data_IF_985939521655
#
_entry.id   IF_985939521655
#
_cell.length_a   1.000
_cell.length_b   1.000
_cell.length_c   1.000
_cell.angle_alpha   90.00
_cell.angle_beta   90.00
_cell.angle_gamma   90.00
#
_symmetry.space_group_name_H-M   'P 1'
#
loop_
_entity.id
_entity.type
_entity.pdbx_description
1 polymer ?
#
# COMPACT_ATOMS: atom_id res chain seq x y z
N UNK A 1 8.73 -84.27 7.67
CA UNK A 1 8.02 -83.75 5.99
C UNK A 1 6.67 -83.22 6.67
N UNK A 2 6.45 -81.89 7.60
CA UNK A 2 4.67 -81.60 7.15
C UNK A 2 5.04 -79.76 8.07
N UNK A 3 5.08 -78.94 6.95
CA UNK A 3 5.48 -78.10 7.59
C UNK A 3 3.93 -76.94 7.97
N UNK A 4 4.02 -76.60 9.11
CA UNK A 4 2.76 -75.96 9.55
C UNK A 4 3.81 -74.41 10.26
N UNK A 5 3.34 -73.40 9.82
CA UNK A 5 3.53 -72.10 9.45
C UNK A 5 2.10 -71.68 10.80
N UNK A 6 2.51 -70.99 11.69
CA UNK A 6 1.81 -69.95 12.61
C UNK A 6 2.11 -68.83 12.90
N UNK A 7 1.33 -67.44 12.11
CA UNK A 7 1.95 -66.40 11.97
C UNK A 7 1.78 -65.73 13.53
N UNK A 8 3.03 -64.85 13.78
CA UNK A 8 3.26 -64.23 15.11
C UNK A 8 2.69 -62.50 14.71
N UNK A 9 1.16 -62.61 14.49
CA UNK A 9 0.71 -60.98 14.63
C UNK A 9 1.20 -59.96 15.98
N UNK A 10 1.76 -59.18 15.33
CA UNK A 10 1.23 -57.92 15.82
C UNK A 10 1.65 -57.28 17.41
N UNK A 11 2.26 -56.82 17.41
CA UNK A 11 2.70 -55.95 18.77
C UNK A 11 1.47 -54.81 18.82
N UNK A 12 1.01 -54.67 20.01
CA UNK A 12 0.44 -53.94 20.87
C UNK A 12 0.59 -53.01 22.33
N UNK A 13 1.57 -52.37 22.41
CA UNK A 13 1.90 -51.78 23.03
C UNK A 13 1.00 -50.28 23.59
N UNK A 14 0.66 -50.28 24.89
CA UNK A 14 -0.65 -49.67 25.73
C UNK A 14 0.13 -48.10 25.82
N UNK A 15 -0.53 -47.38 24.95
CA UNK A 15 -0.66 -45.86 24.78
C UNK A 15 -1.33 -45.42 25.23
N UNK A 16 -2.62 -44.58 26.22
CA UNK A 16 -3.56 -44.49 26.29
C UNK A 16 -3.25 -43.02 25.72
N UNK A 17 -4.56 -42.92 24.03
CA UNK A 17 -4.72 -41.39 24.43
C UNK A 17 -4.71 -40.14 24.66
N UNK A 18 -3.45 -39.16 24.56
CA UNK A 18 -3.69 -38.13 24.67
C UNK A 18 -3.95 -37.07 23.60
N UNK A 19 -4.37 -37.80 22.25
CA UNK A 19 -5.40 -36.63 21.97
C UNK A 19 -6.47 -36.49 21.96
N UNK A 20 -7.06 -37.70 22.03
CA UNK A 20 -8.59 -37.66 22.63
C UNK A 20 -8.97 -36.79 24.10
N UNK A 21 -8.24 -36.78 24.56
CA UNK A 21 -7.94 -35.35 25.74
C UNK A 21 -8.05 -34.37 25.38
N UNK A 22 -7.08 -33.71 24.57
CA UNK A 22 -6.56 -32.34 24.08
C UNK A 22 -8.18 -31.81 23.07
N UNK A 23 -8.50 -32.88 21.93
CA UNK A 23 -9.81 -33.03 21.84
C UNK A 23 -11.16 -32.37 22.67
N UNK A 24 -11.34 -33.44 23.55
CA UNK A 24 -12.13 -33.33 24.40
C UNK A 24 -12.36 -31.91 25.41
N UNK A 25 -10.77 -31.17 25.64
CA UNK A 25 -10.67 -30.11 26.30
C UNK A 25 -10.77 -28.79 25.61
N UNK A 26 -10.79 -29.12 24.20
CA UNK A 26 -11.03 -27.64 23.31
C UNK A 26 -12.63 -27.84 22.73
N UNK A 27 -13.01 -29.50 22.80
CA UNK A 27 -14.98 -29.18 22.58
C UNK A 27 -15.59 -28.40 23.98
N UNK A 28 -15.11 -28.89 24.96
CA UNK A 28 -15.74 -28.51 26.56
C UNK A 28 -15.18 -26.97 26.62
N UNK A 29 -14.28 -26.59 26.14
CA UNK A 29 -13.77 -24.89 25.93
C UNK A 29 -14.91 -24.06 25.24
N UNK A 30 -15.37 -24.75 23.75
CA UNK A 30 -15.85 -24.37 22.62
C UNK A 30 -17.16 -23.97 22.93
N UNK A 31 -18.20 -25.36 23.77
CA UNK A 31 -19.76 -25.59 24.62
C UNK A 31 -19.47 -24.19 25.91
N UNK A 32 -18.40 -24.29 26.45
CA UNK A 32 -18.17 -22.85 27.48
C UNK A 32 -18.63 -21.81 26.90
N UNK A 33 -17.64 -21.24 25.60
CA UNK A 33 -17.67 -19.91 25.72
C UNK A 33 -19.12 -19.96 24.73
N UNK A 34 -19.97 -20.78 24.34
CA UNK A 34 -21.01 -20.67 23.77
C UNK A 34 -21.95 -20.60 24.72
N UNK A 35 -22.33 -20.87 25.77
CA UNK A 35 -22.91 -20.58 26.94
C UNK A 35 -21.96 -19.34 27.75
N UNK A 36 -21.47 -18.25 27.69
CA UNK A 36 -20.92 -17.67 28.33
C UNK A 36 -21.37 -15.90 27.84
N UNK A 37 -21.67 -15.83 29.02
CA UNK A 37 -22.39 -14.52 29.23
C UNK A 37 -21.88 -12.81 28.54
N UNK A 38 -21.85 -12.43 27.83
CA UNK A 38 -21.45 -11.32 27.00
C UNK A 38 -21.36 -9.76 28.32
N UNK A 39 -20.42 -9.60 28.32
CA UNK A 39 -20.59 -8.24 29.18
C UNK A 39 -20.31 -6.89 28.13
N UNK A 40 -21.13 -5.97 28.27
CA UNK A 40 -21.46 -4.83 27.97
C UNK A 40 -20.83 -3.70 29.20
N UNK A 41 -20.16 -2.54 28.80
CA UNK A 41 -19.66 -1.37 29.27
C UNK A 41 -21.36 -0.79 30.17
N UNK A 42 -21.19 -0.77 31.86
CA UNK A 42 -22.18 -0.31 32.54
C UNK A 42 -22.58 1.11 32.53
N UNK A 43 -23.82 0.71 32.31
CA UNK A 43 -24.28 2.07 31.22
C UNK A 43 -24.13 3.18 30.26
N UNK A 44 -23.29 2.53 29.27
CA UNK A 44 -23.31 2.91 28.56
C UNK A 44 -21.76 4.07 28.57
N UNK A 45 -21.22 3.59 29.61
CA UNK A 45 -19.67 4.66 29.63
C UNK A 45 -18.67 3.88 28.82
N UNK A 46 -17.69 4.19 28.56
CA UNK A 46 -16.68 4.33 27.35
C UNK A 46 -15.91 5.10 27.65
N UNK A 47 -14.52 4.65 27.64
CA UNK A 47 -13.06 5.34 27.81
C UNK A 47 -12.47 5.74 25.72
N UNK A 48 -12.58 7.08 25.98
CA UNK A 48 -12.39 7.63 24.54
C UNK A 48 -10.95 7.47 24.40
N UNK A 49 -10.37 7.00 23.61
CA UNK A 49 -9.11 7.23 22.70
C UNK A 49 -8.92 7.52 21.80
N UNK A 50 -7.52 8.50 21.41
CA UNK A 50 -7.11 9.32 20.49
C UNK A 50 -6.62 8.08 19.66
N UNK A 51 -7.23 7.35 18.56
CA UNK A 51 -6.66 6.71 16.96
C UNK A 51 -6.29 7.79 16.03
N UNK A 52 -4.82 7.51 15.60
CA UNK A 52 -3.85 8.30 14.65
C UNK A 52 -4.53 7.42 13.44
N UNK A 53 -4.65 8.15 12.30
CA UNK A 53 -5.20 7.80 10.80
C UNK A 53 -4.40 8.53 9.98
N UNK A 54 -3.24 8.03 9.58
CA UNK A 54 -2.59 8.60 8.48
C UNK A 54 -3.74 8.26 6.92
N UNK A 55 -4.29 9.40 6.09
CA UNK A 55 -5.23 10.09 5.13
C UNK A 55 -4.29 10.06 4.03
N UNK A 56 -3.63 9.41 3.06
CA UNK A 56 -2.94 9.81 2.04
C UNK A 56 -3.73 11.21 1.22
N UNK A 57 -2.77 12.39 1.37
CA UNK A 57 -3.35 13.17 0.49
C UNK A 57 -3.26 13.42 -0.77
N UNK A 58 -4.27 14.21 -1.66
CA UNK A 58 -4.19 13.59 -3.02
C UNK A 58 -3.37 15.27 -3.74
N UNK A 59 -2.05 14.75 -3.61
CA UNK A 59 -1.09 15.57 -4.35
C UNK A 59 -1.76 15.93 -5.86
N UNK A 60 -1.52 17.22 -6.15
CA UNK A 60 -1.54 17.68 -7.37
C UNK A 60 -0.69 18.02 -8.27
N UNK A 61 -0.43 17.23 -9.42
CA UNK A 61 0.87 17.90 -9.98
C UNK A 61 0.73 18.84 -11.00
N UNK A 62 1.62 20.38 -10.96
CA UNK A 62 1.73 21.31 -11.66
C UNK A 62 2.88 21.31 -12.33
N UNK A 63 2.86 21.93 -13.89
CA UNK A 63 3.99 21.95 -14.40
C UNK A 63 4.73 23.53 -14.09
N UNK A 64 3.86 24.11 -12.53
CA UNK A 64 4.90 25.79 -12.31
C UNK A 64 5.47 24.32 -11.40
N UNK A 65 5.47 23.22 -10.62
CA UNK A 65 6.42 22.63 -9.18
C UNK A 65 7.61 21.90 -10.35
N UNK A 66 8.03 22.15 -11.21
CA UNK A 66 8.45 21.50 -12.28
C UNK A 66 9.84 22.60 -11.74
N UNK A 67 10.95 22.04 -10.87
CA UNK A 67 11.85 23.52 -10.62
C UNK A 67 12.90 23.22 -10.97
N UNK A 68 13.95 21.86 -11.32
CA UNK A 68 14.92 21.62 -12.46
C UNK A 68 14.67 21.65 -13.47
N UNK A 69 14.83 22.50 -14.17
CA UNK A 69 15.16 22.97 -15.95
C UNK A 69 16.07 22.06 -16.47
N UNK A 70 17.11 21.67 -15.85
CA UNK A 70 18.15 21.37 -16.36
C UNK A 70 18.18 20.09 -17.31
N UNK A 71 17.17 18.87 -16.46
CA UNK A 71 16.67 17.82 -17.43
C UNK A 71 16.45 18.15 -18.67
N UNK A 72 15.21 19.13 -18.84
CA UNK A 72 14.61 19.66 -20.31
C UNK A 72 15.88 20.49 -21.30
N UNK A 73 17.08 21.32 -20.69
CA UNK A 73 18.31 21.66 -21.32
C UNK A 73 19.22 20.32 -21.97
N UNK A 74 19.69 19.54 -20.89
CA UNK A 74 20.08 18.26 -21.40
C UNK A 74 19.30 17.53 -22.37
N UNK A 75 18.06 17.32 -22.48
CA UNK A 75 17.61 15.89 -23.13
C UNK A 75 17.39 16.85 -24.62
N UNK A 76 17.24 18.83 -24.50
CA UNK A 76 17.50 19.40 -25.91
C UNK A 76 18.90 19.12 -26.53
N UNK A 77 20.16 19.33 -25.40
CA UNK A 77 21.11 18.82 -26.15
C UNK A 77 21.66 17.83 -26.63
N UNK A 78 20.98 16.54 -25.95
CA UNK A 78 21.29 15.29 -26.68
C UNK A 78 19.80 14.93 -27.83
N UNK A 79 19.27 15.86 -28.30
CA UNK A 79 18.61 15.69 -29.45
C UNK A 79 19.50 16.72 -30.20
N UNK A 80 19.94 17.86 -30.04
CA UNK A 80 21.35 18.64 -30.50
C UNK A 80 22.09 17.51 -31.64
N UNK A 81 22.81 16.58 -30.61
CA UNK A 81 23.65 15.62 -30.98
C UNK A 81 22.78 14.43 -32.13
N UNK A 82 21.77 13.90 -31.71
CA UNK A 82 21.70 12.48 -32.20
C UNK A 82 19.84 12.91 -31.95
N UNK A 83 19.49 13.32 -33.35
CA UNK A 83 18.12 13.37 -33.49
C UNK A 83 17.20 12.20 -33.89
N UNK A 84 18.35 11.62 -35.21
CA UNK A 84 17.08 10.18 -35.63
C UNK A 84 17.21 8.99 -34.52
N UNK A 85 18.25 8.98 -33.03
CA UNK A 85 17.69 7.82 -32.43
C UNK A 85 16.50 7.12 -32.45
N UNK A 86 15.40 7.95 -31.92
CA UNK A 86 14.60 7.23 -31.82
C UNK A 86 13.09 7.26 -32.77
N UNK A 87 13.30 7.54 -33.97
CA UNK A 87 12.47 7.27 -35.06
C UNK A 87 12.82 5.46 -35.58
N UNK A 88 12.47 4.76 -34.97
CA UNK A 88 12.64 3.19 -35.20
C UNK A 88 11.35 2.61 -35.62
N UNK A 89 10.80 2.39 -36.63
CA UNK A 89 9.84 1.18 -36.92
C UNK A 89 10.12 0.04 -36.18
N UNK A 90 9.52 -0.11 -35.04
CA UNK A 90 8.94 -1.69 -34.78
C UNK A 90 8.41 -2.46 -35.33
N UNK A 91 8.68 -3.43 -35.86
CA UNK A 91 8.08 -4.04 -36.95
C UNK A 91 7.66 -5.61 -36.19
N UNK A 92 6.41 -5.96 -35.72
CA UNK A 92 6.30 -6.71 -35.20
C UNK A 92 5.66 -8.12 -35.91
N UNK A 93 7.14 -8.90 -35.68
CA UNK A 93 6.97 -10.35 -36.40
C UNK A 93 6.55 -11.40 -35.60
N UNK A 94 5.58 -12.06 -36.51
CA UNK A 94 5.23 -13.63 -35.91
C UNK A 94 6.15 -14.60 -36.04
N UNK A 95 7.17 -15.08 -35.41
CA UNK A 95 8.21 -16.34 -35.98
C UNK A 95 7.34 -17.21 -35.24
N UNK A 96 7.77 -18.44 -36.18
CA UNK A 96 6.91 -20.17 -36.13
C UNK A 96 8.18 -20.77 -35.57
N UNK A 97 8.00 -20.84 -33.71
CA UNK A 97 9.31 -21.63 -33.59
C UNK A 97 8.72 -23.25 -33.30
N UNK A 98 9.18 -24.11 -33.48
CA UNK A 98 9.13 -25.55 -32.86
C UNK A 98 9.32 -25.49 -31.71
N UNK A 99 8.48 -26.00 -30.63
CA UNK A 99 9.00 -25.82 -28.72
C UNK A 99 9.42 -27.09 -28.99
N UNK A 100 10.16 -27.49 -27.75
CA UNK A 100 10.88 -28.56 -27.97
C UNK A 100 10.36 -30.37 -27.46
N UNK A 101 8.86 -29.87 -27.63
CA UNK A 101 7.28 -31.37 -27.93
C UNK A 101 7.12 -31.55 -29.59
N UNK A 102 7.80 -30.83 -30.17
CA UNK A 102 7.57 -30.53 -31.25
C UNK A 102 6.20 -30.10 -32.10
N UNK A 103 5.55 -29.46 -30.81
CA UNK A 103 4.38 -28.18 -31.17
C UNK A 103 4.74 -27.00 -31.75
N UNK A 104 4.33 -26.28 -32.62
CA UNK A 104 4.60 -25.03 -33.37
C UNK A 104 4.04 -24.08 -33.22
N UNK A 105 4.82 -23.27 -32.10
CA UNK A 105 4.44 -21.86 -31.28
C UNK A 105 4.81 -20.96 -32.23
N UNK A 106 3.93 -20.01 -32.23
CA UNK A 106 4.00 -18.51 -32.93
C UNK A 106 4.40 -18.09 -31.32
N UNK A 107 5.57 -17.28 -31.74
CA UNK A 107 5.78 -16.15 -31.05
C UNK A 107 5.64 -14.79 -31.54
N UNK A 108 5.30 -13.64 -30.86
CA UNK A 108 5.13 -12.32 -31.22
C UNK A 108 6.64 -11.72 -30.86
N UNK A 109 7.69 -11.02 -31.48
CA UNK A 109 8.72 -10.56 -31.33
C UNK A 109 8.82 -9.43 -32.45
N UNK A 110 9.42 -8.35 -31.64
CA UNK A 110 9.87 -7.40 -31.84
C UNK A 110 11.22 -7.06 -33.13
N UNK A 111 11.30 -6.66 -34.13
CA UNK A 111 12.00 -6.59 -35.14
C UNK A 111 12.80 -5.33 -35.78
N UNK A 112 13.81 -4.91 -35.65
CA UNK A 112 14.05 -3.53 -36.09
C UNK A 112 13.64 -3.34 -37.21
N UNK A 113 12.32 -2.21 -37.67
CA UNK A 113 12.00 -1.67 -38.80
C UNK A 113 13.07 -0.60 -39.43
N UNK A 114 12.73 -0.39 -40.30
CA UNK A 114 13.52 1.18 -41.52
C UNK A 114 13.15 2.56 -40.47
N UNK A 115 14.52 3.04 -41.04
CA UNK A 115 14.60 4.16 -40.46
C UNK A 115 13.87 5.32 -41.02
N UNK A 116 13.24 6.24 -40.19
CA UNK A 116 11.82 7.21 -40.98
C UNK A 116 12.82 8.23 -41.13
N UNK A 117 12.82 8.80 -42.16
CA UNK A 117 13.30 9.67 -43.35
C UNK A 117 12.96 11.21 -42.25
N UNK A 118 13.69 12.38 -42.24
CA UNK A 118 13.49 13.47 -41.68
C UNK A 118 12.75 14.13 -42.98
N UNK A 119 11.13 15.04 -42.67
CA UNK A 119 10.92 15.60 -43.13
C UNK A 119 12.15 16.95 -43.68
N UNK A 120 11.99 17.59 -45.39
CA UNK A 120 12.50 18.79 -45.47
C UNK A 120 11.52 19.62 -45.07
N UNK A 121 10.31 19.75 -44.62
CA UNK A 121 9.47 21.09 -44.40
C UNK A 121 10.71 22.08 -42.95
N UNK A 122 11.03 22.98 -43.26
CA UNK A 122 11.17 24.04 -42.66
C UNK A 122 10.37 24.30 -41.97
N UNK A 123 10.22 24.29 -40.77
CA UNK A 123 8.68 25.15 -39.51
C UNK A 123 9.70 26.04 -38.88
N UNK A 124 9.16 27.40 -39.15
CA UNK A 124 9.23 28.52 -37.96
C UNK A 124 10.13 28.05 -36.75
N UNK A 125 10.78 28.60 -36.06
CA UNK A 125 11.59 28.60 -34.64
C UNK A 125 10.12 28.75 -33.73
N UNK A 126 9.42 29.31 -33.97
CA UNK A 126 8.39 30.48 -32.96
C UNK A 126 6.81 29.37 -33.24
N UNK A 127 6.69 28.65 -33.99
CA UNK A 127 5.72 27.91 -34.46
C UNK A 127 6.02 26.70 -34.07
N UNK A 128 6.94 25.99 -34.16
CA UNK A 128 8.23 24.54 -33.35
C UNK A 128 7.65 25.38 -31.97
N UNK A 129 8.11 25.78 -31.14
CA UNK A 129 7.81 26.78 -29.95
C UNK A 129 6.18 26.48 -29.76
N UNK A 130 5.44 26.82 -30.56
CA UNK A 130 4.26 26.88 -29.61
C UNK A 130 3.17 25.86 -29.95
N UNK A 131 4.26 24.24 -31.01
CA UNK A 131 3.43 23.06 -31.17
C UNK A 131 3.87 22.35 -29.98
N UNK A 132 5.17 22.25 -29.67
CA UNK A 132 6.03 22.11 -28.32
C UNK A 132 5.15 22.53 -27.36
N UNK A 133 4.55 23.45 -26.65
CA UNK A 133 4.06 24.17 -25.89
C UNK A 133 2.82 23.36 -25.59
N UNK A 134 1.77 23.34 -26.75
CA UNK A 134 0.55 22.77 -27.12
C UNK A 134 0.97 21.54 -26.47
N UNK A 135 1.88 20.54 -26.79
CA UNK A 135 2.48 19.00 -26.77
C UNK A 135 2.54 18.82 -25.23
N UNK A 136 2.81 19.86 -24.87
CA UNK A 136 3.30 19.26 -23.32
C UNK A 136 1.98 19.80 -22.27
N UNK A 137 0.85 21.01 -23.04
CA UNK A 137 -0.02 20.84 -22.38
C UNK A 137 -0.89 19.83 -22.61
N UNK A 138 -0.88 19.30 -23.02
CA UNK A 138 -1.80 17.88 -23.63
C UNK A 138 -1.30 16.54 -23.24
N UNK A 139 0.01 16.39 -22.24
CA UNK A 139 0.74 15.47 -22.08
C UNK A 139 -0.56 14.46 -21.13
N UNK A 140 -1.16 13.69 -20.86
CA UNK A 140 -1.57 13.01 -20.28
C UNK A 140 -1.45 12.89 -18.62
N UNK A 141 -0.69 13.32 -18.12
CA UNK A 141 0.09 13.86 -16.79
C UNK A 141 -0.26 15.11 -16.65
N UNK A 142 -0.61 16.26 -17.69
CA UNK A 142 -1.27 17.66 -17.24
C UNK A 142 -2.24 17.99 -16.90
N UNK A 143 -2.82 18.26 -15.98
CA UNK A 143 -4.36 18.16 -15.95
C UNK A 143 -4.77 19.94 -16.59
N UNK A 144 -4.92 20.29 -17.76
CA UNK A 144 -5.55 21.52 -17.98
C UNK A 144 -6.07 22.32 -17.33
N UNK A 145 -5.44 22.94 -16.48
CA UNK A 145 -5.75 24.24 -15.66
C UNK A 145 -5.31 25.60 -15.83
N UNK A 146 -6.27 26.24 -15.26
CA UNK A 146 -5.57 27.98 -15.52
C UNK A 146 -4.05 28.22 -14.70
N UNK A 147 -3.23 28.51 -15.68
CA UNK A 147 -1.92 29.18 -14.44
C UNK A 147 -0.79 27.69 -15.15
N UNK A 148 -1.13 26.60 -16.23
CA UNK A 148 -0.06 25.77 -16.58
C UNK A 148 0.99 26.33 -17.63
N UNK A 149 0.51 27.38 -18.88
CA UNK A 149 0.77 27.61 -19.68
C UNK A 149 1.99 28.37 -19.34
N UNK A 150 2.10 29.04 -18.30
CA UNK A 150 3.85 29.69 -18.11
C UNK A 150 4.26 28.46 -17.11
N UNK A 151 4.04 27.65 -16.63
CA UNK A 151 5.08 26.43 -17.05
C UNK A 151 5.84 25.48 -17.70
N UNK A 152 4.68 25.27 -19.11
CA UNK A 152 5.26 24.88 -20.12
C UNK A 152 6.16 25.37 -21.57
N UNK A 153 5.83 27.20 -21.25
CA UNK A 153 6.73 27.45 -21.61
C UNK A 153 8.15 27.78 -21.01
N UNK A 154 8.33 28.29 -20.20
CA UNK A 154 9.71 27.93 -19.06
C UNK A 154 10.54 26.50 -19.36
N UNK A 155 9.27 25.14 -19.36
CA UNK A 155 9.84 23.80 -19.86
C UNK A 155 10.53 23.94 -21.34
N UNK A 156 9.95 24.06 -22.34
CA UNK A 156 10.07 24.69 -23.48
C UNK A 156 10.93 25.45 -23.90
N UNK A 157 11.26 26.50 -23.09
CA UNK A 157 12.13 27.39 -23.38
C UNK A 157 13.61 26.80 -22.85
N UNK A 158 13.68 25.82 -21.81
CA UNK A 158 14.69 25.38 -21.04
C UNK A 158 15.18 24.46 -22.78
N UNK A 159 14.49 23.61 -22.28
CA UNK A 159 14.60 22.71 -23.77
C UNK A 159 15.36 23.04 -25.24
N UNK A 160 14.40 24.32 -25.75
CA UNK A 160 15.21 25.05 -26.58
C UNK A 160 16.72 25.35 -26.71
N UNK A 161 16.83 26.03 -25.26
CA UNK A 161 18.24 26.88 -24.86
C UNK A 161 19.25 25.14 -25.06
N UNK A 162 19.00 24.14 -25.17
CA UNK A 162 19.61 23.10 -24.84
C UNK A 162 19.63 22.56 -26.99
N UNK A 163 18.83 23.11 -27.09
CA UNK A 163 18.92 22.88 -28.95
C UNK A 163 20.06 23.91 -29.67
N UNK A 164 20.13 25.17 -29.04
CA UNK A 164 21.16 26.07 -29.44
C UNK A 164 20.40 26.48 -30.93
N UNK A 165 21.19 27.06 -31.41
CA UNK A 165 21.12 27.94 -32.84
C UNK A 165 20.53 27.16 -33.72
N UNK A 166 20.96 26.30 -33.79
CA UNK A 166 20.74 25.01 -35.05
C UNK A 166 19.07 24.44 -34.30
N UNK A 167 18.08 25.08 -33.53
CA UNK A 167 16.90 24.58 -32.96
C UNK A 167 16.02 24.46 -34.23
N UNK A 168 15.84 25.42 -35.21
CA UNK A 168 14.98 25.33 -36.19
C UNK A 168 15.28 24.54 -37.15
N UNK A 169 16.45 24.09 -37.90
CA UNK A 169 16.69 23.44 -38.58
C UNK A 169 16.72 21.85 -38.30
N UNK A 170 16.89 21.63 -36.67
CA UNK A 170 16.57 20.24 -36.27
C UNK A 170 15.33 19.82 -35.79
N UNK A 171 13.80 20.69 -35.31
CA UNK A 171 12.77 20.88 -35.48
C UNK A 171 12.40 20.65 -36.62
N UNK A 172 12.64 21.04 -38.13
CA UNK A 172 12.08 21.32 -38.60
C UNK A 172 11.59 19.60 -39.50
N UNK A 173 13.24 19.04 -39.23
CA UNK A 173 13.27 17.52 -39.07
C UNK A 173 12.46 16.90 -38.79
N UNK A 174 12.58 16.54 -36.86
CA UNK A 174 12.24 15.96 -35.93
C UNK A 174 11.07 17.04 -35.20
N UNK A 175 10.19 17.38 -35.30
CA UNK A 175 9.26 18.13 -34.45
C UNK A 175 8.56 16.83 -33.08
N UNK A 176 8.29 16.06 -34.18
CA UNK A 176 7.30 15.06 -33.69
C UNK A 176 7.77 14.14 -32.48
N UNK A 177 9.33 14.12 -32.85
CA UNK A 177 10.58 12.90 -31.78
C UNK A 177 10.85 13.95 -30.79
N UNK A 178 11.00 15.26 -31.18
CA UNK A 178 11.33 16.50 -29.89
C UNK A 178 9.94 16.61 -28.85
N UNK A 179 8.66 16.74 -29.24
CA UNK A 179 7.60 16.93 -28.74
C UNK A 179 7.39 15.62 -28.06
N UNK A 180 7.49 14.06 -28.44
CA UNK A 180 7.14 12.56 -27.44
C UNK A 180 8.34 12.90 -26.36
N UNK A 181 9.95 13.26 -26.77
CA UNK A 181 10.57 13.28 -26.08
C UNK A 181 10.40 14.23 -24.62
N UNK A 182 9.70 15.65 -24.73
CA UNK A 182 9.48 16.54 -24.21
C UNK A 182 8.65 15.91 -22.90
N UNK A 183 7.21 15.45 -23.47
CA UNK A 183 6.18 14.65 -22.96
C UNK A 183 6.55 13.38 -22.29
N UNK A 184 7.74 12.98 -22.68
CA UNK A 184 8.37 11.72 -21.57
C UNK A 184 8.87 11.96 -20.73
N UNK A 185 9.90 13.36 -20.57
CA UNK A 185 10.60 14.03 -19.55
C UNK A 185 9.80 14.52 -18.73
N UNK A 186 8.87 15.14 -18.97
CA UNK A 186 7.53 15.70 -18.12
C UNK A 186 6.76 14.36 -17.12
N UNK A 187 6.65 13.18 -18.03
CA UNK A 187 5.90 12.65 -17.36
C UNK A 187 6.85 11.64 -16.21
N UNK A 188 8.41 11.91 -16.59
CA UNK A 188 9.30 11.04 -15.72
C UNK A 188 9.28 12.01 -14.18
N UNK A 189 9.16 13.33 -14.25
CA UNK A 189 9.14 14.20 -13.24
C UNK A 189 7.51 14.33 -12.63
N UNK A 190 6.47 14.07 -13.59
CA UNK A 190 5.40 13.28 -12.49
C UNK A 190 5.32 12.41 -11.76
N UNK A 191 5.95 11.51 -12.27
CA UNK A 191 6.15 10.21 -11.48
C UNK A 191 7.52 10.44 -10.33
N UNK A 192 8.28 11.14 -10.37
CA UNK A 192 8.98 11.86 -8.85
C UNK A 192 8.45 12.41 -8.36
N UNK A 193 7.61 13.07 -8.37
CA UNK A 193 6.59 14.24 -7.90
C UNK A 193 5.76 12.90 -7.09
N UNK A 194 5.13 12.14 -7.66
CA UNK A 194 4.03 11.02 -6.55
C UNK A 194 4.89 9.91 -6.01
N UNK A 195 6.62 10.15 -6.12
CA UNK A 195 7.16 9.24 -5.39
C UNK A 195 7.79 10.14 -4.07
N UNK A 196 6.79 10.47 -3.65
CA UNK A 196 6.87 11.86 -2.29
C UNK A 196 5.49 11.94 -1.74
N UNK A 197 4.69 10.57 -1.28
CA UNK A 197 3.16 11.22 -0.65
C UNK A 197 3.54 12.18 0.34
N UNK A 198 2.81 12.78 0.31
CA UNK A 198 2.17 13.58 1.63
C UNK A 198 1.11 12.96 2.22
N UNK A 199 1.59 12.84 4.15
CA UNK A 199 0.43 12.50 5.03
C UNK A 199 -0.15 13.42 5.35
N UNK A 200 -1.45 13.85 5.47
CA UNK A 200 -1.97 14.38 6.74
C UNK A 200 -2.78 13.60 8.23
N UNK A 201 -1.86 13.67 9.14
CA UNK A 201 -2.37 13.24 10.54
C UNK A 201 -3.60 13.47 11.42
N UNK A 202 -4.45 12.60 10.82
CA UNK A 202 -5.90 12.58 11.66
C UNK A 202 -6.27 12.23 12.94
N UNK A 203 -6.51 13.10 14.03
CA UNK A 203 -6.45 12.34 14.94
C UNK A 203 -8.14 12.42 15.31
N UNK A 204 -8.40 10.95 15.10
CA UNK A 204 -10.07 11.05 15.45
C UNK A 204 -10.14 10.11 17.12
N UNK A 205 -11.32 10.28 17.70
CA UNK A 205 -11.28 9.95 18.83
C UNK A 205 -12.25 8.99 18.78
N UNK A 206 -12.32 7.70 19.34
CA UNK A 206 -12.78 5.94 19.56
C UNK A 206 -13.33 5.98 20.82
N UNK A 207 -14.64 5.66 20.86
CA UNK A 207 -14.93 4.79 21.86
C UNK A 207 -14.53 3.48 22.50
N UNK A 208 -13.80 3.29 23.17
CA UNK A 208 -13.09 1.70 23.71
C UNK A 208 -14.22 1.56 24.94
N UNK A 209 -14.26 0.07 24.44
CA UNK A 209 -15.32 -0.89 25.76
C UNK A 209 -15.78 -2.32 24.82
N UNK A 210 -14.22 -3.33 24.49
CA UNK A 210 -14.32 -4.05 23.82
C UNK A 210 -15.46 -5.14 24.82
N UNK A 211 -16.28 -5.92 23.66
CA UNK A 211 -17.00 -7.17 24.81
C UNK A 211 -16.02 -8.45 25.00
N UNK A 212 -16.52 -8.53 26.62
CA UNK A 212 -16.04 -9.19 27.27
C UNK A 212 -16.87 -10.40 27.64
N UNK A 213 -16.19 -11.63 28.14
CA UNK A 213 -17.12 -12.22 28.80
C UNK A 213 -17.47 -12.52 30.05
N UNK A 214 -18.41 -13.08 30.74
CA UNK A 214 -18.86 -13.18 32.13
C UNK A 214 -17.72 -14.71 32.66
N UNK A 215 -17.32 -14.39 34.24
CA UNK A 215 -16.91 -15.74 34.55
C UNK A 215 -18.54 -16.82 35.22
N UNK A 216 -18.67 -17.55 34.84
CA UNK A 216 -19.46 -18.13 36.36
C UNK A 216 -19.83 -18.32 37.34
N UNK A 217 -18.34 -18.43 38.33
CA UNK A 217 -18.02 -18.29 39.21
C UNK A 217 -18.12 -16.39 39.71
N UNK A 218 -18.13 -15.47 40.42
CA UNK A 218 -18.05 -14.70 40.54
C UNK A 218 -18.05 -14.08 42.47
N UNK A 219 -16.89 -13.41 42.60
CA UNK A 219 -16.95 -12.63 44.28
C UNK A 219 -17.37 -11.30 44.55
N UNK A 220 -17.49 -10.92 45.42
CA UNK A 220 -17.62 -10.23 45.65
C UNK A 220 -16.24 -8.85 46.71
N UNK A 221 -15.97 -10.45 47.02
CA UNK A 221 -14.22 -10.02 47.69
C UNK A 221 -13.13 -9.42 46.93
N UNK A 222 -12.64 -8.18 46.76
CA UNK A 222 -12.18 -7.38 46.05
C UNK A 222 -11.02 -7.72 46.23
N UNK A 223 -10.38 -7.24 48.03
CA UNK A 223 -9.60 -7.22 48.89
C UNK A 223 -8.72 -8.47 49.24
N UNK A 224 -9.61 -9.55 49.31
CA UNK A 224 -9.28 -10.88 49.49
C UNK A 224 -8.22 -11.97 48.39
N UNK A 225 -7.79 -13.30 48.98
CA UNK A 225 -6.82 -13.46 48.35
C UNK A 225 -7.41 -13.75 46.91
N UNK A 226 -6.40 -14.10 45.67
CA UNK A 226 -7.07 -14.07 44.71
C UNK A 226 -7.48 -15.63 44.28
N UNK A 227 -8.21 -16.20 43.19
CA UNK A 227 -8.66 -17.56 43.00
C UNK A 227 -8.20 -17.29 41.05
N UNK A 228 -7.94 -18.22 40.50
CA UNK A 228 -7.97 -18.30 39.18
C UNK A 228 -9.18 -18.24 38.70
N UNK A 229 -10.27 -17.50 37.69
CA UNK A 229 -11.04 -18.39 36.83
C UNK A 229 -12.32 -17.79 37.34
N UNK A 230 -12.09 -17.01 38.64
CA UNK A 230 -12.95 -15.98 39.79
C UNK A 230 -13.61 -14.30 38.84
N UNK A 231 -14.79 -14.23 38.46
CA UNK A 231 -14.96 -12.85 38.13
C UNK A 231 -15.42 -11.86 39.70
N UNK A 232 -14.68 -10.94 39.47
CA UNK A 232 -14.87 -10.07 40.70
C UNK A 232 -15.74 -9.16 40.62
N UNK A 233 -16.19 -8.51 41.18
CA UNK A 233 -17.49 -7.48 40.75
C UNK A 233 -17.84 -6.22 42.41
N UNK A 234 -18.37 -5.37 41.89
CA UNK A 234 -18.23 -4.09 43.07
C UNK A 234 -17.15 -3.60 42.65
N UNK A 235 -16.44 -3.53 41.98
CA UNK A 235 -15.74 -2.29 41.32
C UNK A 235 -16.53 -0.89 40.65
N UNK A 236 -16.13 -0.11 41.72
CA UNK A 236 -17.04 1.18 41.15
C UNK A 236 -16.68 2.33 39.89
N UNK A 237 -15.45 1.99 39.62
CA UNK A 237 -14.55 2.29 38.35
C UNK A 237 -14.71 1.68 37.11
N UNK A 238 -14.81 -0.16 37.09
CA UNK A 238 -14.47 -0.58 36.28
C UNK A 238 -15.59 -0.26 35.10
N UNK A 239 -15.06 -0.21 34.22
CA UNK A 239 -15.97 -0.44 32.81
C UNK A 239 -17.44 -1.32 32.62
N UNK A 240 -16.30 -2.76 33.52
CA UNK A 240 -17.76 -4.02 33.31
C UNK A 240 -18.45 -4.16 34.62
N UNK A 241 -19.26 -4.90 35.10
CA UNK A 241 -20.01 -5.40 36.30
C UNK A 241 -18.99 -6.42 36.67
N UNK A 242 -18.23 -7.26 35.91
CA UNK A 242 -17.21 -8.48 36.56
C UNK A 242 -15.92 -8.33 35.77
N UNK A 243 -14.88 -8.16 36.92
CA UNK A 243 -13.30 -8.64 36.33
C UNK A 243 -12.46 -9.38 36.37
N UNK A 244 -12.40 -10.75 35.85
CA UNK A 244 -11.21 -11.37 36.16
C UNK A 244 -10.01 -11.31 35.74
N UNK A 245 -8.81 -11.70 36.76
CA UNK A 245 -7.68 -11.61 36.63
C UNK A 245 -6.45 -12.64 36.69
N UNK A 246 -5.47 -12.42 35.56
CA UNK A 246 -4.86 -13.54 35.81
C UNK A 246 -3.65 -13.75 36.60
N UNK A 247 -3.25 -13.01 37.66
CA UNK A 247 -2.59 -13.00 38.92
C UNK A 247 -3.07 -12.03 40.01
N UNK A 248 -2.99 -12.44 41.03
CA UNK A 248 -3.27 -11.87 42.50
C UNK A 248 -2.69 -9.98 42.12
N UNK A 249 -1.21 -9.98 41.59
CA UNK A 249 -0.95 -8.45 41.34
C UNK A 249 -1.94 -7.72 40.49
N UNK A 250 -2.65 -8.05 39.47
CA UNK A 250 -3.54 -7.56 38.48
C UNK A 250 -4.67 -7.24 39.35
N UNK A 251 -4.82 -8.16 40.53
CA UNK A 251 -6.14 -7.85 40.74
C UNK A 251 -6.23 -6.99 42.39
N UNK A 252 -4.73 -6.34 42.19
CA UNK A 252 -4.47 -5.70 44.13
C UNK A 252 -4.09 -4.26 42.87
N UNK A 253 -3.59 -4.22 42.00
CA UNK A 253 -3.69 -2.94 40.87
C UNK A 253 -4.97 -2.45 40.52
N UNK A 254 -6.28 -3.50 40.14
CA UNK A 254 -7.51 -3.16 39.79
C UNK A 254 -8.30 -2.63 41.42
N UNK A 255 -7.78 -3.13 42.56
CA UNK A 255 -8.66 -2.16 44.07
C UNK A 255 -7.67 -0.79 43.95
N UNK A 256 -6.24 -0.73 43.38
CA UNK A 256 -5.71 0.61 43.55
C UNK A 256 -6.14 1.50 42.71
N UNK A 257 -6.57 1.32 41.26
CA UNK A 257 -7.24 1.90 40.30
C UNK A 257 -8.35 2.53 40.52
N UNK A 258 -9.69 1.49 41.18
CA UNK A 258 -10.73 1.81 41.91
C UNK A 258 -10.82 2.56 42.64
N UNK A 259 -10.08 2.68 44.09
CA UNK A 259 -9.57 3.39 45.02
C UNK A 259 -9.35 4.80 44.77
N UNK A 260 -8.67 5.10 43.72
CA UNK A 260 -7.43 6.37 43.33
C UNK A 260 -8.31 7.34 42.76
N UNK A 261 -8.41 8.51 43.42
CA UNK A 261 -9.08 10.17 42.86
C UNK A 261 -9.54 10.44 41.52
N UNK A 262 -7.72 10.03 40.91
CA UNK A 262 -7.50 10.66 39.78
C UNK A 262 -7.97 10.01 38.58
N UNK A 263 -8.47 8.69 38.93
CA UNK A 263 -9.17 7.65 38.13
C UNK A 263 -10.42 7.87 37.86
N UNK A 264 -11.22 8.29 36.90
CA UNK A 264 -12.27 7.97 36.64
C UNK A 264 -13.28 6.69 36.54
N UNK A 265 -12.60 6.21 35.49
CA UNK A 265 -13.15 4.78 34.87
C UNK A 265 -11.65 4.51 34.47
N UNK A 266 -11.75 2.89 34.03
CA UNK A 266 -10.66 1.83 34.38
C UNK A 266 -11.34 0.38 33.47
N UNK A 267 -10.76 -0.17 32.87
CA UNK A 267 -10.75 -1.04 31.87
C UNK A 267 -9.77 -2.49 32.11
N UNK A 268 -9.76 -3.83 31.95
CA UNK A 268 -8.72 -4.05 32.08
C UNK A 268 -8.01 -4.48 30.17
#
# INVERSE_FOLDING_TARGET
MTVVEVEIGGSGSGVPALEELGAREQQVGAELAALAEPLSPRGGRTISLPRLTMTPVRMSFSLNDVTDLDAFEKLGRQLAVAPQDDLRREEIVAEVDRSADGFVVTRLGTRRGERVEASSETIPLAEARTKLVDAVLHADVVTLRLGEEAGAERIVDSFLRGLGDDAERILGGFLATAAGRLVRSVTSEHRRFLAHPEYEKVVAVEDFGPLRTARAETSADRTGKWKRGVGYTGYAKSLYDQDWFDSGTEKALAVILDDADEIELWCR
#
